data_IF_983647350922
#
_entry.id   IF_983647350922
#
_cell.length_a   1.000
_cell.length_b   1.000
_cell.length_c   1.000
_cell.angle_alpha   90.00
_cell.angle_beta   90.00
_cell.angle_gamma   90.00
#
_symmetry.space_group_name_H-M   'P 1'
#
loop_
_entity.id
_entity.type
_entity.pdbx_description
1 polymer ?
#
# COMPACT_ATOMS: atom_id res chain seq x y z
N UNK A 1 7.57 2.38 1.96
CA UNK A 1 6.73 2.35 1.32
C UNK A 1 6.26 2.52 -0.11
N UNK A 2 4.93 1.54 -0.72
CA UNK A 2 4.54 1.13 -1.91
C UNK A 2 5.06 2.09 -2.76
N UNK A 3 5.43 2.26 -3.87
CA UNK A 3 5.97 2.93 -4.80
C UNK A 3 4.70 4.08 -5.19
N UNK A 4 3.59 3.61 -5.27
CA UNK A 4 2.60 4.37 -5.72
C UNK A 4 1.77 5.24 -4.73
N UNK A 5 1.60 4.89 -3.39
CA UNK A 5 1.76 5.40 -2.00
C UNK A 5 2.69 6.54 -2.05
N UNK A 6 4.17 6.37 -2.09
CA UNK A 6 4.72 7.64 -2.29
C UNK A 6 4.90 8.78 -3.11
N UNK A 7 3.93 8.43 -4.30
CA UNK A 7 4.35 9.20 -5.73
C UNK A 7 3.22 9.69 -4.86
N UNK A 8 1.75 9.02 -4.95
CA UNK A 8 0.15 9.91 -4.14
C UNK A 8 0.71 10.89 -3.22
N UNK A 9 1.39 10.72 -1.87
CA UNK A 9 1.54 11.36 -0.74
C UNK A 9 2.14 12.65 -1.73
N UNK A 10 3.26 12.23 -2.43
CA UNK A 10 4.48 13.30 -3.12
C UNK A 10 3.29 14.37 -3.53
N UNK A 11 2.30 13.79 -4.71
CA UNK A 11 1.66 15.09 -5.71
C UNK A 11 0.79 15.57 -4.41
N UNK A 12 0.04 14.79 -3.34
CA UNK A 12 -1.12 15.33 -2.35
C UNK A 12 -0.19 16.51 -1.55
N UNK A 13 1.09 16.27 -1.16
CA UNK A 13 1.66 17.03 -0.13
C UNK A 13 2.58 18.43 -1.13
N UNK A 14 2.66 17.84 -1.90
CA UNK A 14 3.95 19.17 -2.85
C UNK A 14 2.53 19.58 -3.54
N UNK A 15 1.72 19.35 -4.35
CA UNK A 15 1.17 20.01 -5.49
C UNK A 15 -0.53 20.24 -5.13
N UNK A 16 -0.52 20.12 -3.58
CA UNK A 16 -2.28 20.13 -2.75
C UNK A 16 -3.00 19.18 -3.83
N UNK A 17 -2.91 18.19 -4.73
CA UNK A 17 -3.71 17.52 -5.83
C UNK A 17 -3.98 16.25 -5.22
N UNK A 18 -4.97 16.03 -5.55
CA UNK A 18 -5.51 14.79 -4.94
C UNK A 18 -5.48 13.79 -5.96
N UNK A 19 -4.99 12.51 -6.31
CA UNK A 19 -4.66 11.83 -7.35
C UNK A 19 -4.95 10.71 -7.69
N UNK A 20 -5.46 9.96 -5.81
CA UNK A 20 -5.14 9.14 -5.68
C UNK A 20 -6.72 7.45 -6.16
N UNK A 21 -7.32 8.61 -6.24
CA UNK A 21 -8.86 8.38 -6.62
C UNK A 21 -8.63 7.62 -8.26
N UNK A 22 -7.56 8.25 -8.98
CA UNK A 22 -7.55 7.94 -10.55
C UNK A 22 -6.84 6.70 -10.45
N UNK A 23 -6.04 6.20 -10.00
CA UNK A 23 -5.58 4.62 -9.44
C UNK A 23 -6.44 3.86 -9.96
N UNK A 24 -7.89 3.48 -9.75
CA UNK A 24 -8.94 2.98 -9.75
C UNK A 24 -9.74 3.11 -10.66
N UNK A 25 -9.55 4.40 -11.23
CA UNK A 25 -10.90 4.94 -11.97
C UNK A 25 -10.72 6.26 -12.69
N UNK A 26 -11.01 6.51 -13.96
CA UNK A 26 -11.11 7.68 -14.18
C UNK A 26 -12.11 9.31 -13.10
N UNK A 27 -11.28 10.22 -12.88
CA UNK A 27 -12.29 10.55 -11.46
C UNK A 27 -13.12 11.80 -12.44
N UNK A 28 -14.59 11.71 -11.92
CA UNK A 28 -15.65 12.26 -12.72
C UNK A 28 -15.74 13.63 -12.68
N UNK A 29 -15.26 14.43 -11.96
CA UNK A 29 -15.25 15.64 -12.11
C UNK A 29 -13.61 16.44 -11.72
N UNK A 30 -12.98 16.28 -11.99
CA UNK A 30 -10.97 15.99 -12.46
C UNK A 30 -10.83 15.67 -13.61
N UNK A 31 -9.40 16.12 -14.10
CA UNK A 31 -8.64 16.59 -15.18
C UNK A 31 -8.38 14.70 -15.62
N UNK A 32 -7.71 14.23 -14.43
CA UNK A 32 -6.82 13.13 -13.84
C UNK A 32 -7.52 11.54 -14.55
N UNK A 33 -6.88 11.22 -15.41
CA UNK A 33 -6.91 9.82 -16.22
C UNK A 33 -6.65 9.05 -15.23
N UNK A 34 -6.71 7.83 -15.08
CA UNK A 34 -5.62 6.39 -14.77
C UNK A 34 -5.34 6.60 -15.22
N UNK A 35 -5.05 6.44 -16.70
CA UNK A 35 -3.44 6.72 -17.59
C UNK A 35 -2.80 7.39 -17.06
N UNK A 36 -3.11 8.33 -16.56
CA UNK A 36 -1.74 9.76 -16.21
C UNK A 36 -1.38 9.30 -14.75
N UNK A 37 -2.26 8.70 -14.18
CA UNK A 37 -1.70 8.68 -12.83
C UNK A 37 -0.57 7.41 -12.68
N UNK A 38 -0.95 6.33 -13.38
CA UNK A 38 0.41 5.54 -14.03
C UNK A 38 1.39 6.01 -14.57
N UNK A 39 1.51 6.88 -15.58
CA UNK A 39 2.82 7.50 -16.23
C UNK A 39 3.29 8.15 -15.15
N UNK A 40 2.32 9.17 -14.07
CA UNK A 40 3.14 9.77 -12.98
C UNK A 40 4.06 8.54 -12.14
N UNK A 41 3.12 7.74 -11.82
CA UNK A 41 3.79 6.86 -11.27
C UNK A 41 5.17 6.11 -11.84
N UNK A 42 5.39 5.97 -13.15
CA UNK A 42 6.45 5.68 -13.63
C UNK A 42 7.23 6.88 -13.78
N UNK A 43 6.88 7.83 -14.16
CA UNK A 43 7.90 9.26 -13.88
C UNK A 43 8.86 9.02 -12.92
N UNK A 44 7.83 8.63 -11.35
CA UNK A 44 8.58 8.75 -10.26
C UNK A 44 9.11 7.56 -9.96
N UNK A 45 9.24 6.54 -10.61
CA UNK A 45 9.86 4.98 -10.19
C UNK A 45 11.17 5.15 -10.31
N UNK A 46 11.73 4.67 -8.80
CA UNK A 46 13.25 4.32 -9.16
C UNK A 46 13.36 5.87 -7.92
N UNK A 47 12.05 7.00 -7.39
CA UNK A 47 12.85 7.87 -7.06
C UNK A 47 13.20 7.20 -5.41
N UNK A 48 13.85 7.88 -4.70
CA UNK A 48 14.26 6.92 -3.25
C UNK A 48 14.09 7.85 -2.32
N UNK A 49 12.84 8.28 -1.45
CA UNK A 49 13.07 8.84 -0.14
C UNK A 49 14.19 8.34 0.52
N UNK A 50 14.97 8.30 0.86
CA UNK A 50 16.18 8.35 1.38
C UNK A 50 16.18 8.60 2.97
N UNK A 51 15.04 7.15 3.18
CA UNK A 51 15.07 6.90 4.30
C UNK A 51 16.39 5.99 4.78
N UNK A 52 16.81 5.52 3.77
CA UNK A 52 18.47 4.74 3.92
C UNK A 52 19.33 5.43 4.15
N UNK A 53 19.87 5.02 5.25
CA UNK A 53 21.09 6.03 5.42
C UNK A 53 21.49 5.98 7.03
N UNK A 54 20.66 7.40 7.67
CA UNK A 54 21.37 7.35 9.32
C UNK A 54 20.20 7.29 10.27
N UNK A 55 18.72 7.21 10.14
CA UNK A 55 17.73 7.38 11.21
C UNK A 55 17.60 5.91 11.96
N UNK A 56 18.38 6.07 12.91
CA UNK A 56 18.09 4.51 13.62
C UNK A 56 16.97 4.42 14.70
N UNK A 57 16.07 5.56 14.65
CA UNK A 57 14.40 5.36 15.22
C UNK A 57 13.63 4.86 14.24
N UNK A 58 13.60 4.57 12.91
CA UNK A 58 12.89 3.88 11.85
C UNK A 58 13.18 2.49 11.70
N UNK A 59 14.85 1.79 12.02
CA UNK A 59 15.28 0.82 12.16
C UNK A 59 15.19 -0.40 13.18
N UNK A 60 14.44 -0.38 14.23
CA UNK A 60 14.53 -1.33 15.54
C UNK A 60 14.73 -2.78 14.61
N UNK A 61 15.53 -2.88 14.12
CA UNK A 61 15.70 -4.44 13.39
C UNK A 61 14.84 -5.18 13.13
N UNK A 62 13.42 -4.77 12.80
CA UNK A 62 12.37 -5.79 12.70
C UNK A 62 12.12 -5.25 10.66
N UNK A 63 12.21 -6.13 10.19
CA UNK A 63 11.38 -5.88 9.02
C UNK A 63 9.80 -5.20 8.96
N UNK A 64 10.20 -4.05 7.76
CA UNK A 64 9.20 -3.28 7.85
C UNK A 64 7.72 -3.90 7.78
N UNK A 65 7.85 -5.35 6.90
CA UNK A 65 7.16 -6.35 6.60
C UNK A 65 6.41 -7.33 7.88
N UNK A 66 7.54 -7.42 8.70
CA UNK A 66 7.43 -8.03 10.32
C UNK A 66 5.83 -8.39 10.72
N UNK A 67 4.96 -7.08 11.04
CA UNK A 67 3.72 -6.70 10.89
C UNK A 67 2.59 -7.50 10.42
N UNK A 68 2.99 -6.62 9.09
CA UNK A 68 1.99 -7.37 7.74
C UNK A 68 2.17 -9.18 7.81
N UNK A 69 3.29 -9.68 7.80
CA UNK A 69 3.17 -10.82 7.65
C UNK A 69 2.99 -11.59 9.15
N UNK A 70 2.96 -11.24 10.85
CA UNK A 70 1.79 -11.60 11.47
C UNK A 70 0.68 -11.63 10.99
N UNK A 71 0.23 -10.04 11.00
CA UNK A 71 -1.27 -10.48 10.82
C UNK A 71 -1.59 -11.10 9.65
N UNK A 72 -1.01 -11.58 8.61
CA UNK A 72 -1.40 -12.32 7.09
C UNK A 72 -1.52 -14.12 7.94
N UNK A 73 -0.48 -13.89 9.05
CA UNK A 73 -0.67 -15.44 9.72
C UNK A 73 -1.83 -15.92 10.16
N UNK A 74 -1.69 -14.54 11.04
CA UNK A 74 -3.39 -14.60 12.13
C UNK A 74 -4.36 -14.87 11.54
N UNK A 75 -4.24 -14.29 10.34
CA UNK A 75 -5.93 -14.16 9.18
C UNK A 75 -5.98 -15.57 8.69
N UNK A 76 -4.90 -16.35 8.12
CA UNK A 76 -4.83 -17.58 7.38
C UNK A 76 -5.55 -18.37 8.36
N UNK A 77 -4.61 -18.12 9.77
CA UNK A 77 -4.92 -19.12 11.03
C UNK A 77 -6.45 -19.47 11.18
N UNK A 78 -7.00 -18.01 11.52
CA UNK A 78 -8.44 -17.58 11.77
C UNK A 78 -9.48 -18.37 10.45
N UNK A 79 -9.29 -17.80 9.07
CA UNK A 79 -9.86 -18.67 7.90
C UNK A 79 -9.99 -20.47 8.03
N UNK A 80 -8.74 -20.98 8.46
CA UNK A 80 -8.59 -22.21 8.07
C UNK A 80 -9.52 -22.64 9.69
N UNK A 81 -9.33 -22.13 11.07
CA UNK A 81 -10.24 -22.76 12.07
C UNK A 81 -11.98 -22.35 11.69
N UNK A 82 -12.38 -21.24 10.83
CA UNK A 82 -13.84 -21.09 10.18
C UNK A 82 -13.98 -22.13 9.69
N UNK A 83 -13.22 -22.52 8.77
CA UNK A 83 -13.70 -23.54 7.66
C UNK A 83 -13.18 -25.13 8.22
N UNK A 84 -12.20 -25.25 9.54
CA UNK A 84 -12.44 -26.36 10.04
C UNK A 84 -14.02 -26.59 10.87
N UNK A 85 -14.27 -25.33 11.76
CA UNK A 85 -15.48 -25.14 12.33
C UNK A 85 -17.03 -25.42 11.66
N UNK A 86 -17.10 -25.03 10.35
CA UNK A 86 -18.20 -25.11 9.18
C UNK A 86 -18.13 -26.46 8.64
N UNK A 87 -16.71 -27.11 8.80
CA UNK A 87 -16.93 -28.53 8.58
C UNK A 87 -17.36 -29.52 9.80
N UNK A 88 -17.59 -28.80 10.78
CA UNK A 88 -17.84 -29.91 12.19
C UNK A 88 -19.39 -29.47 12.54
N UNK A 89 -20.02 -28.93 11.95
CA UNK A 89 -21.51 -28.53 12.17
C UNK A 89 -22.27 -29.56 10.72
N UNK A 90 -21.55 -29.46 10.07
CA UNK A 90 -22.66 -30.31 8.37
C UNK A 90 -21.85 -32.09 8.54
N UNK A 91 -21.73 -32.53 10.09
CA UNK A 91 -22.19 -33.95 10.56
C UNK A 91 -23.25 -34.37 11.35
#
# INVERSE_FOLDING_TARGET
GMPLDNMNNTVRIFLGTRIGCAQCHDHPFDRWKQKEFYEMAAFTFGSSTRASGRDKRFYTGEDPNSRLRKEYVELDQEEQDRRRNQGRFNR
#
